data_IF_558494515961
#
_entry.id   IF_558494515961
#
_cell.length_a   1.000
_cell.length_b   1.000
_cell.length_c   1.000
_cell.angle_alpha   90.00
_cell.angle_beta   90.00
_cell.angle_gamma   90.00
#
_symmetry.space_group_name_H-M   'P 1'
#
loop_
_entity.id
_entity.type
_entity.pdbx_description
1 polymer ?
#
# COMPACT_ATOMS: atom_id res chain seq x y z
N UNK A 1 16.83 -4.70 -36.91
CA UNK A 1 15.77 -4.45 -35.85
C UNK A 1 16.12 -4.66 -34.31
N UNK A 2 17.02 -3.91 -33.37
CA UNK A 2 17.32 -4.42 -32.01
C UNK A 2 16.20 -4.05 -31.20
N UNK A 3 15.82 -4.86 -30.30
CA UNK A 3 14.71 -4.94 -29.33
C UNK A 3 15.51 -4.68 -28.20
N UNK A 4 15.46 -2.82 -27.83
CA UNK A 4 15.81 -2.84 -26.81
C UNK A 4 14.74 -3.10 -25.38
N UNK A 5 15.52 -4.30 -24.83
CA UNK A 5 14.39 -4.55 -23.56
C UNK A 5 15.05 -3.57 -22.23
N UNK A 6 13.73 -2.11 -22.29
CA UNK A 6 14.30 -1.97 -21.21
C UNK A 6 13.57 -1.92 -20.03
N UNK A 7 14.20 -2.47 -19.08
CA UNK A 7 14.55 -3.58 -17.27
C UNK A 7 13.67 -1.71 -17.12
N UNK A 8 12.24 -1.73 -16.29
CA UNK A 8 11.68 -0.59 -15.51
C UNK A 8 12.70 -0.94 -14.16
N UNK A 9 13.86 -0.69 -14.03
CA UNK A 9 14.07 -0.58 -12.50
C UNK A 9 13.51 0.74 -11.72
N UNK A 10 12.28 0.16 -11.13
CA UNK A 10 11.48 0.68 -10.16
C UNK A 10 12.95 1.16 -9.05
N UNK A 11 13.15 2.37 -8.58
CA UNK A 11 13.81 2.93 -7.79
C UNK A 11 13.60 2.56 -5.98
N UNK A 12 12.27 1.82 -6.25
CA UNK A 12 11.18 2.17 -4.89
C UNK A 12 10.28 0.80 -4.62
N UNK A 13 10.90 -0.99 -5.58
CA UNK A 13 9.62 -1.20 -5.49
C UNK A 13 9.06 -1.58 -4.51
N UNK A 14 7.38 -1.52 -4.72
CA UNK A 14 6.79 -1.47 -3.57
C UNK A 14 5.59 -2.29 -4.28
N UNK A 15 5.06 -3.49 -3.87
CA UNK A 15 3.64 -4.51 -4.55
C UNK A 15 2.49 -3.68 -4.17
N UNK A 16 1.57 -3.68 -5.21
CA UNK A 16 0.14 -3.45 -4.44
C UNK A 16 -1.08 -4.44 -4.61
N UNK A 17 -1.46 -4.08 -3.83
CA UNK A 17 -2.33 -5.22 -3.28
C UNK A 17 -3.76 -4.83 -3.42
N UNK A 18 -4.99 -4.85 -4.09
CA UNK A 18 -6.17 -4.56 -3.97
C UNK A 18 -6.82 -6.13 -3.84
N UNK A 19 -7.64 -5.59 -2.84
CA UNK A 19 -8.98 -7.06 -2.22
C UNK A 19 -10.17 -6.57 -2.71
N UNK A 20 -11.13 -7.11 -3.49
CA UNK A 20 -12.60 -6.91 -3.11
C UNK A 20 -13.32 -8.07 -2.56
N UNK A 21 -14.09 -7.22 -1.48
CA UNK A 21 -15.03 -8.49 -0.53
C UNK A 21 -16.15 -8.61 -1.44
N UNK A 22 -17.38 -9.77 -0.92
CA UNK A 22 -18.49 -10.26 -1.45
C UNK A 22 -19.59 -9.31 -1.05
N UNK A 23 -19.34 -8.15 0.18
CA UNK A 23 -20.15 -7.05 0.00
C UNK A 23 -20.28 -5.79 -1.09
N UNK A 24 -19.05 -5.89 -1.39
CA UNK A 24 -18.40 -4.47 -2.59
C UNK A 24 -17.54 -3.88 -1.65
N UNK A 25 -17.31 -4.13 -0.57
CA UNK A 25 -16.02 -3.21 0.42
C UNK A 25 -14.89 -3.43 -0.04
N UNK A 26 -13.52 -2.88 -0.16
CA UNK A 26 -12.46 -3.45 -0.53
C UNK A 26 -11.48 -2.98 -0.14
N UNK A 27 -10.06 -3.58 0.14
CA UNK A 27 -8.95 -2.86 0.84
C UNK A 27 -7.80 -3.01 -0.41
N UNK A 28 -7.02 -1.65 0.00
CA UNK A 28 -5.70 -1.45 -0.85
C UNK A 28 -4.89 -1.77 0.24
N UNK A 29 -3.12 -2.39 -0.01
CA UNK A 29 -2.35 -2.63 0.50
C UNK A 29 -1.32 -2.39 -0.36
N UNK A 30 -0.14 -1.68 0.49
CA UNK A 30 1.35 -1.25 -0.25
C UNK A 30 2.38 -2.00 0.50
N UNK A 31 3.32 -3.21 0.16
CA UNK A 31 3.54 -3.96 0.42
C UNK A 31 5.62 -3.51 -0.04
N UNK A 32 6.24 -3.11 1.05
CA UNK A 32 7.64 -2.63 0.63
C UNK A 32 8.71 -3.36 1.67
N UNK A 33 9.85 -3.67 1.27
CA UNK A 33 11.17 -3.60 2.01
C UNK A 33 11.64 -2.46 2.76
N UNK A 34 11.80 -2.63 3.66
CA UNK A 34 12.24 -1.10 4.26
C UNK A 34 13.33 -1.70 5.88
N UNK A 35 14.08 -0.86 5.66
CA UNK A 35 15.14 -1.31 6.90
C UNK A 35 14.48 -0.96 7.94
N UNK A 36 14.83 -1.51 9.30
CA UNK A 36 14.42 -1.40 10.63
C UNK A 36 14.36 -0.03 10.88
N UNK A 37 15.53 0.56 10.80
CA UNK A 37 15.23 2.31 10.82
C UNK A 37 14.55 3.19 9.76
N UNK A 38 13.60 2.79 9.65
CA UNK A 38 12.83 3.18 8.32
C UNK A 38 11.61 3.40 9.79
N UNK A 39 11.47 2.69 10.61
CA UNK A 39 10.06 2.66 11.37
C UNK A 39 10.82 3.31 12.81
N UNK A 40 11.47 4.16 12.48
CA UNK A 40 11.66 5.45 13.71
C UNK A 40 10.98 6.45 13.53
N UNK A 41 10.52 6.96 14.73
CA UNK A 41 9.31 7.65 15.04
C UNK A 41 10.34 8.96 14.61
N UNK A 42 9.67 10.51 13.96
CA UNK A 42 10.56 11.04 13.53
C UNK A 42 10.39 12.26 14.40
N UNK A 43 9.52 12.47 15.11
CA UNK A 43 9.03 13.40 16.71
C UNK A 43 7.85 12.86 17.66
N UNK A 44 8.36 12.53 18.43
CA UNK A 44 7.59 12.02 19.99
C UNK A 44 6.44 10.91 19.86
N UNK A 45 5.81 10.55 20.51
CA UNK A 45 5.79 9.33 21.07
C UNK A 45 4.68 8.09 20.25
N UNK A 46 4.92 8.66 18.81
CA UNK A 46 3.68 8.08 17.72
C UNK A 46 4.62 7.39 16.74
N UNK A 47 5.03 5.93 16.65
CA UNK A 47 5.55 5.06 15.43
C UNK A 47 4.16 5.10 14.86
N UNK A 48 4.43 5.47 13.11
CA UNK A 48 3.49 5.85 12.54
C UNK A 48 3.84 6.14 10.79
N UNK A 49 3.55 6.52 10.46
CA UNK A 49 3.39 7.17 8.87
C UNK A 49 4.51 8.37 9.40
N UNK A 50 6.11 7.28 9.38
CA UNK A 50 7.04 8.76 9.21
C UNK A 50 7.54 9.16 7.84
N UNK A 51 7.79 10.38 7.71
CA UNK A 51 8.32 10.78 6.52
C UNK A 51 9.20 9.94 5.83
N UNK A 52 10.15 9.20 6.08
CA UNK A 52 10.64 8.77 5.63
C UNK A 52 10.45 7.05 5.05
N UNK A 53 9.37 6.66 5.67
CA UNK A 53 7.77 5.57 5.00
C UNK A 53 7.21 6.74 4.18
N UNK A 54 7.11 7.86 4.41
CA UNK A 54 5.75 8.06 3.54
C UNK A 54 6.59 8.64 1.97
N UNK A 55 7.68 8.46 2.14
CA UNK A 55 8.41 9.10 0.88
C UNK A 55 8.93 8.17 -0.30
N UNK A 56 8.79 6.60 0.87
CA UNK A 56 8.74 5.39 -0.15
C UNK A 56 7.63 4.96 -0.61
N UNK A 57 6.69 5.62 -0.81
CA UNK A 57 5.41 5.03 -0.88
C UNK A 57 5.02 6.29 -2.02
N UNK A 58 3.96 5.48 -2.82
CA UNK A 58 3.20 6.43 -4.26
C UNK A 58 2.59 7.16 -3.67
N UNK A 59 1.98 7.00 -2.76
CA UNK A 59 0.98 7.67 -1.95
C UNK A 59 1.35 8.70 -0.53
N UNK A 60 -0.05 9.85 -0.54
CA UNK A 60 0.42 10.46 0.87
C UNK A 60 -0.64 9.81 1.70
N UNK A 61 -0.03 8.92 2.32
CA UNK A 61 -1.22 8.12 3.69
C UNK A 61 -1.34 8.78 4.47
N UNK A 62 -2.73 9.52 5.13
CA UNK A 62 -3.82 10.06 5.95
C UNK A 62 -3.61 8.97 7.34
N UNK A 63 -4.64 9.75 8.27
CA UNK A 63 -4.48 8.86 9.81
C UNK A 63 -5.45 7.33 9.29
N UNK A 64 -6.48 7.66 8.54
CA UNK A 64 -7.07 6.23 8.32
C UNK A 64 -6.32 5.15 7.34
N UNK A 65 -4.99 5.62 7.18
CA UNK A 65 -4.24 3.96 6.35
C UNK A 65 -3.92 3.32 8.10
N UNK A 66 -3.58 1.82 8.00
CA UNK A 66 -3.10 1.22 8.90
C UNK A 66 -1.72 0.46 8.31
N UNK A 67 -0.55 0.37 9.64
CA UNK A 67 0.61 0.09 8.70
C UNK A 67 0.63 -1.06 9.76
N UNK A 68 1.30 -2.52 9.23
CA UNK A 68 1.70 -3.48 9.53
C UNK A 68 3.27 -3.62 9.16
N UNK A 69 3.33 -4.65 10.19
CA UNK A 69 5.44 -5.53 9.50
C UNK A 69 5.41 -6.91 10.03
N UNK A 70 6.33 -7.03 9.29
CA UNK A 70 6.71 -8.92 8.82
C UNK A 70 8.21 -8.54 9.05
N UNK A 71 8.93 -9.72 9.75
CA UNK A 71 10.01 -10.01 9.32
C UNK A 71 10.27 -11.54 8.50
N UNK A 72 10.79 -11.92 8.17
CA UNK A 72 11.06 -13.04 7.35
C UNK A 72 10.77 -14.47 8.19
N UNK A 73 10.29 -14.50 9.34
CA UNK A 73 9.72 -15.43 10.30
C UNK A 73 8.56 -15.63 10.85
N UNK A 74 7.81 -14.74 9.91
CA UNK A 74 5.76 -15.20 9.84
C UNK A 74 5.70 -13.98 10.97
N UNK A 75 6.37 -13.75 12.00
CA UNK A 75 5.96 -12.99 12.97
C UNK A 75 5.32 -11.55 12.54
N UNK A 76 3.89 -12.08 12.01
CA UNK A 76 3.39 -10.05 11.74
C UNK A 76 3.40 -9.28 12.75
N UNK A 77 4.05 -8.38 13.22
CA UNK A 77 3.82 -7.52 13.91
C UNK A 77 2.10 -7.03 14.56
N UNK A 78 1.72 -6.33 15.35
CA UNK A 78 0.12 -6.14 15.17
C UNK A 78 0.04 -4.18 14.58
N UNK A 79 -1.39 -4.07 14.54
CA UNK A 79 -1.43 -2.89 13.63
C UNK A 79 -1.54 -1.72 14.23
N UNK A 80 -0.53 -1.01 13.32
CA UNK A 80 -0.90 0.41 14.30
C UNK A 80 -1.59 1.40 14.43
N UNK A 81 -1.85 2.70 14.93
CA UNK A 81 -0.22 3.14 15.42
C UNK A 81 -0.05 2.96 16.95
N UNK A 82 1.51 2.89 17.20
CA UNK A 82 2.14 2.28 17.92
C UNK A 82 2.45 3.51 19.05
N UNK A 83 2.58 3.55 20.32
CA UNK A 83 3.33 4.82 20.87
C UNK A 83 5.19 4.49 20.90
N UNK A 84 5.87 5.76 21.05
CA UNK A 84 7.16 5.47 21.31
C UNK A 84 7.64 4.10 21.44
N UNK A 85 7.16 3.50 22.61
CA UNK A 85 7.44 2.14 23.39
C UNK A 85 7.94 1.00 22.77
N UNK A 86 7.01 0.52 21.54
CA UNK A 86 6.61 -0.08 20.57
C UNK A 86 8.35 -0.32 19.87
N UNK A 87 8.89 0.72 18.81
CA UNK A 87 10.13 1.07 18.57
C UNK A 87 10.80 -0.05 19.06
N UNK A 88 11.09 -0.18 20.17
CA UNK A 88 12.03 -1.58 20.99
C UNK A 88 12.10 -2.58 20.65
N UNK A 89 10.39 -2.15 21.22
CA UNK A 89 10.17 -3.61 20.44
C UNK A 89 10.23 -4.92 18.98
N UNK A 90 9.85 -3.48 17.99
CA UNK A 90 10.49 -4.13 16.65
C UNK A 90 11.76 -3.85 16.13
N UNK A 91 12.83 -3.54 17.22
CA UNK A 91 14.33 -3.87 16.45
C UNK A 91 14.67 -4.82 17.57
N UNK A 92 13.83 -5.17 18.96
CA UNK A 92 14.34 -6.39 19.19
C UNK A 92 13.60 -7.59 18.37
N UNK A 93 12.50 -7.89 17.76
CA UNK A 93 12.54 -8.52 17.07
C UNK A 93 12.88 -8.92 15.67
N UNK A 94 13.29 -7.80 15.32
CA UNK A 94 13.69 -7.80 13.75
C UNK A 94 15.72 -7.92 13.80
N UNK A 95 15.95 -7.81 14.96
CA UNK A 95 17.83 -7.70 15.51
C UNK A 95 18.16 -7.01 14.21
N UNK A 96 17.72 -5.93 13.97
CA UNK A 96 18.37 -4.54 12.75
C UNK A 96 18.24 -5.44 11.37
N UNK A 97 17.86 -6.63 10.82
CA UNK A 97 17.35 -6.97 9.64
C UNK A 97 16.30 -5.86 8.74
N UNK A 98 16.33 -6.32 7.51
CA UNK A 98 14.97 -5.97 6.79
C UNK A 98 13.71 -6.17 7.01
N UNK A 99 12.66 -5.52 7.12
CA UNK A 99 11.03 -5.94 7.42
C UNK A 99 10.28 -5.39 6.45
N UNK A 100 9.30 -6.38 6.01
CA UNK A 100 8.79 -6.23 5.25
C UNK A 100 7.27 -5.17 5.86
N UNK A 101 7.22 -3.98 5.29
CA UNK A 101 5.88 -3.26 6.12
C UNK A 101 4.43 -3.26 4.89
N UNK A 102 4.21 -3.49 5.33
CA UNK A 102 2.16 -3.24 4.97
C UNK A 102 1.98 -2.01 4.91
N UNK A 103 1.47 -0.83 4.16
CA UNK A 103 0.26 0.50 4.34
C UNK A 103 -0.63 -0.21 3.71
N UNK A 104 -1.78 0.15 4.27
CA UNK A 104 -3.45 -0.01 3.88
C UNK A 104 -4.25 0.31 4.31
N UNK A 105 -5.19 0.47 4.13
CA UNK A 105 -6.68 1.13 3.66
C UNK A 105 -7.59 0.44 3.27
N UNK A 106 -8.94 0.00 4.00
CA UNK A 106 -9.97 -0.47 3.89
C UNK A 106 -11.03 0.88 3.62
N UNK A 107 -11.88 0.73 2.60
CA UNK A 107 -12.77 1.37 1.57
C UNK A 107 -14.09 0.93 1.25
N UNK A 108 -15.09 1.41 1.98
CA UNK A 108 -16.02 0.64 2.28
C UNK A 108 -16.97 0.29 0.44
N UNK A 109 -16.90 0.77 -0.24
CA UNK A 109 -16.77 0.10 -1.53
C UNK A 109 -15.79 0.70 -2.49
N UNK A 110 -16.15 -0.15 -3.69
CA UNK A 110 -14.85 0.61 -4.98
C UNK A 110 -15.43 1.59 -5.36
N UNK A 111 -16.48 2.29 -5.55
CA UNK A 111 -16.59 3.51 -6.16
C UNK A 111 -15.50 4.87 -4.70
N UNK A 112 -15.91 4.03 -3.61
CA UNK A 112 -15.38 5.35 -2.74
C UNK A 112 -13.80 5.05 -3.14
N UNK A 113 -13.34 4.02 -3.27
CA UNK A 113 -11.73 3.34 -3.97
C UNK A 113 -11.42 4.31 -4.95
N UNK A 114 -12.73 4.15 -5.66
CA UNK A 114 -12.13 5.22 -7.64
C UNK A 114 -12.12 6.70 -7.02
N UNK A 115 -13.16 7.20 -5.79
CA UNK A 115 -12.87 8.67 -5.72
C UNK A 115 -12.05 9.23 -4.41
N UNK A 116 -11.50 8.14 -3.77
CA UNK A 116 -10.40 9.02 -2.70
C UNK A 116 -9.29 8.37 -3.21
N UNK A 117 -8.68 7.41 -3.91
CA UNK A 117 -7.35 6.94 -4.31
C UNK A 117 -6.23 7.99 -5.29
N UNK A 118 -5.54 8.90 -4.74
CA UNK A 118 -4.24 9.24 -5.54
C UNK A 118 -3.07 8.80 -5.51
N UNK A 119 -2.37 9.17 -6.32
CA UNK A 119 -0.83 9.24 -6.07
C UNK A 119 -0.57 10.43 -5.50
N UNK A 120 0.93 10.53 -4.88
CA UNK A 120 1.41 11.73 -4.58
C UNK A 120 2.25 12.81 -5.14
N UNK A 121 1.73 13.75 -5.23
CA UNK A 121 1.90 15.06 -5.77
C UNK A 121 3.91 14.78 -6.64
N UNK A 122 4.15 14.44 -5.63
CA UNK A 122 5.81 14.56 -5.91
C UNK A 122 6.04 13.07 -7.02
N UNK A 123 4.61 12.19 -7.11
CA UNK A 123 5.10 10.79 -7.98
C UNK A 123 4.84 10.94 -9.24
N UNK A 124 5.87 10.19 -9.99
CA UNK A 124 6.05 10.48 -11.32
C UNK A 124 4.45 9.60 -12.30
N UNK A 125 3.80 9.49 -11.19
CA UNK A 125 2.00 9.09 -11.11
C UNK A 125 1.08 9.55 -11.10
N UNK A 126 1.52 10.92 -10.20
CA UNK A 126 0.60 11.71 -10.02
C UNK A 126 -0.68 12.29 -10.57
N UNK A 127 0.03 11.88 -12.21
CA UNK A 127 -0.83 12.63 -13.02
C UNK A 127 -2.17 11.12 -13.96
N UNK A 128 -1.65 10.07 -13.67
CA UNK A 128 -2.96 8.88 -13.77
C UNK A 128 -3.75 9.02 -12.91
N UNK A 129 -5.03 8.97 -13.42
CA UNK A 129 -6.26 8.86 -12.49
C UNK A 129 -6.83 7.77 -13.50
N UNK A 130 -6.21 6.97 -12.26
CA UNK A 130 -6.63 5.15 -11.93
C UNK A 130 -8.54 5.72 -12.17
N UNK A 131 -9.15 4.44 -12.70
CA UNK A 131 -10.51 4.54 -12.54
C UNK A 131 -10.95 2.80 -12.49
N UNK A 132 -11.53 2.67 -11.13
CA UNK A 132 -12.12 1.53 -10.59
C UNK A 132 -13.17 1.11 -10.98
N UNK A 133 -13.69 -0.01 -11.49
CA UNK A 133 -14.89 -0.33 -11.25
C UNK A 133 -15.12 -2.04 -11.06
N UNK A 134 -16.32 -2.07 -10.34
CA UNK A 134 -17.02 -3.47 -10.11
C UNK A 134 -18.16 -3.47 -10.13
N UNK A 135 -18.39 -4.75 -11.37
CA UNK A 135 -19.64 -5.73 -11.73
C UNK A 135 -20.12 -6.47 -11.19
N UNK A 136 -20.84 -6.57 -10.52
CA UNK A 136 -21.62 -7.22 -10.13
C UNK A 136 -22.64 -8.28 -11.19
N UNK A 137 -22.73 -9.47 -11.66
CA UNK A 137 -23.60 -10.14 -12.66
C UNK A 137 -23.98 -11.13 -12.00
N UNK A 138 -25.34 -10.98 -11.52
CA UNK A 138 -26.55 -12.40 -11.21
C UNK A 138 -26.88 -13.26 -12.47
N UNK A 139 -26.31 -14.46 -12.31
CA UNK A 139 -27.25 -15.40 -13.26
C UNK A 139 -27.84 -16.51 -12.53
N UNK A 140 -28.89 -17.67 -12.74
CA UNK A 140 -29.72 -18.26 -12.27
C UNK A 140 -28.70 -19.19 -10.73
N UNK A 141 -27.97 -19.09 -10.89
CA UNK A 141 -26.86 -20.43 -10.04
C UNK A 141 -25.73 -20.05 -9.43
N UNK A 142 -25.27 -18.76 -9.88
CA UNK A 142 -23.57 -18.22 -9.39
C UNK A 142 -23.58 -17.00 -9.85
N UNK A 143 -22.95 -16.01 -9.27
CA UNK A 143 -23.08 -14.67 -9.29
C UNK A 143 -21.17 -14.53 -9.64
N UNK A 144 -21.32 -13.66 -10.74
CA UNK A 144 -19.68 -13.30 -10.96
C UNK A 144 -19.58 -11.80 -10.73
N UNK A 145 -18.64 -11.56 -10.23
CA UNK A 145 -17.15 -10.33 -9.99
C UNK A 145 -16.63 -10.17 -10.99
N UNK A 146 -16.75 -8.97 -11.69
CA UNK A 146 -15.47 -8.46 -12.74
C UNK A 146 -15.35 -7.24 -11.90
N UNK A 147 -13.87 -7.21 -12.07
CA UNK A 147 -13.19 -5.90 -11.25
C UNK A 147 -12.20 -5.79 -12.16
N UNK A 148 -12.09 -4.23 -12.18
CA UNK A 148 -11.17 -3.47 -13.48
C UNK A 148 -10.91 -2.39 -12.64
N UNK A 149 -9.17 -2.10 -13.08
CA UNK A 149 -9.08 -1.15 -12.85
C UNK A 149 -7.83 -0.45 -14.06
N UNK A 150 -8.05 0.76 -14.59
CA UNK A 150 -7.91 1.17 -15.90
C UNK A 150 -7.08 2.46 -15.69
N UNK A 151 -5.65 1.99 -16.59
CA UNK A 151 -4.51 3.36 -16.51
C UNK A 151 -4.93 3.94 -17.42
N UNK A 152 -4.68 5.43 -17.65
CA UNK A 152 -5.26 5.92 -19.00
C UNK A 152 -3.91 6.35 -19.06
N UNK A 153 -3.37 6.39 -20.56
CA UNK A 153 -2.16 6.27 -21.29
C UNK A 153 -1.70 8.13 -20.83
N UNK A 154 -0.71 8.63 -20.54
CA UNK A 154 0.16 9.19 -20.40
C UNK A 154 0.17 9.58 -21.58
N UNK A 155 -0.10 11.21 -21.86
CA UNK A 155 0.34 12.04 -22.88
C UNK A 155 2.14 12.10 -22.77
N UNK A 156 2.75 11.49 -23.50
CA UNK A 156 4.38 12.10 -23.69
C UNK A 156 4.66 13.52 -24.17
#
# INVERSE_FOLDING_TARGET
MTMMAISCTDPTPHDMLTVINADGSCYREFCLNADSNSLKPDTGNQIGLTKKLISKLPIIPDVTWSVTWSTNEDSIGERQPFESNAYDSVLKVSKGEPVRLFVSKTFPSVEALDTAFRFADDNPWNQLSVTHRLQKRFRWFYTYYVYTETYPLLDS
#
